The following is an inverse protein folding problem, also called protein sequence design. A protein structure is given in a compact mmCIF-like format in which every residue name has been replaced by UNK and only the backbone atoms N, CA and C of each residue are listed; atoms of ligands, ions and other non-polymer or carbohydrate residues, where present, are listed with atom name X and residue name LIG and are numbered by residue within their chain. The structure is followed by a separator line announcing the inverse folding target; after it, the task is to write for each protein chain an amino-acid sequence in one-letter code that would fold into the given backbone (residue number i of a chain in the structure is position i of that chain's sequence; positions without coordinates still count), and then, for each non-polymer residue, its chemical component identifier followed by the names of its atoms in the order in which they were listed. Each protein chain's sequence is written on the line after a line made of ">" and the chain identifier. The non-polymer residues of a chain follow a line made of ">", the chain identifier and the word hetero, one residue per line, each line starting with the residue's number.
data_IF_396811432194
#
_entry.id   IF_396811432194
#
_cell.length_a   1.000
_cell.length_b   1.000
_cell.length_c   1.000
_cell.angle_alpha   90.00
_cell.angle_beta   90.00
_cell.angle_gamma   90.00
#
_symmetry.space_group_name_H-M   'P 1'
#
loop_
_entity.id
_entity.type
_entity.pdbx_description
1 polymer ?
#
# COMPACT_ATOMS: atom_id res chain seq x y z
N UNK A 1 -22.63 8.33 2.63
CA UNK A 1 -24.00 8.53 3.14
C UNK A 1 -24.07 7.84 5.29
N UNK A 2 -25.22 8.37 5.70
CA UNK A 2 -25.34 7.86 6.69
C UNK A 2 -26.36 6.50 7.20
N UNK A 3 -25.27 5.20 7.63
CA UNK A 3 -26.03 4.17 7.46
C UNK A 3 -26.94 3.90 8.08
N UNK A 4 -27.40 2.95 8.58
CA UNK A 4 -28.79 3.21 9.43
C UNK A 4 -28.43 2.02 10.58
N UNK A 5 -26.99 2.11 10.68
CA UNK A 5 -26.39 1.87 12.40
C UNK A 5 -25.93 3.06 13.02
N UNK A 6 -26.23 4.47 12.10
CA UNK A 6 -25.84 5.87 12.72
C UNK A 6 -24.07 5.74 12.23
N UNK A 7 -23.33 5.08 11.18
CA UNK A 7 -22.03 5.29 11.40
C UNK A 7 -22.35 5.90 9.70
N UNK A 8 -21.11 6.81 9.43
CA UNK A 8 -20.66 7.03 8.34
C UNK A 8 -20.22 6.73 7.03
N UNK A 9 -20.74 5.57 5.92
CA UNK A 9 -20.16 5.11 4.89
C UNK A 9 -20.63 5.70 3.57
N UNK A 10 -19.41 5.53 2.50
CA UNK A 10 -19.49 5.99 1.62
C UNK A 10 -20.88 5.33 1.15
N UNK A 11 -21.93 5.56 0.01
CA UNK A 11 -23.16 5.20 -0.40
C UNK A 11 -22.65 4.27 -1.94
N UNK A 12 -21.10 4.52 -2.51
CA UNK A 12 -20.55 3.67 -3.23
C UNK A 12 -20.38 1.90 -3.01
N UNK A 13 -20.16 1.86 -1.75
CA UNK A 13 -20.19 0.72 -0.55
C UNK A 13 -21.03 -0.05 -0.63
N UNK A 14 -22.52 0.71 -0.77
CA UNK A 14 -23.88 -0.04 -0.40
C UNK A 14 -24.50 -0.42 -1.43
N UNK A 15 -24.20 -1.88 -1.98
CA UNK A 15 -24.38 -1.98 -3.61
C UNK A 15 -26.16 -2.50 -4.16
N UNK A 16 -26.61 -3.26 -2.34
CA UNK A 16 -28.01 -3.79 -2.34
C UNK A 16 -28.54 -2.70 -2.59
N UNK A 17 -28.38 -1.39 -1.68
CA UNK A 17 -29.25 0.15 -1.41
C UNK A 17 -30.01 -0.12 -0.33
N UNK A 18 -29.50 -1.00 0.87
CA UNK A 18 -30.52 -1.51 2.19
C UNK A 18 -30.07 -0.17 3.19
N UNK A 19 -29.05 0.75 2.97
CA UNK A 19 -28.11 1.49 3.53
C UNK A 19 -27.47 0.80 5.02
N UNK A 20 -27.29 -0.09 4.31
CA UNK A 20 -26.46 -0.77 5.25
C UNK A 20 -25.27 -1.53 4.52
N UNK A 21 -23.83 -1.85 5.35
CA UNK A 21 -22.79 -2.92 5.10
C UNK A 21 -23.50 -4.25 4.96
N UNK A 22 -23.44 -5.30 4.65
CA UNK A 22 -22.95 -6.94 4.20
C UNK A 22 -21.75 -6.95 5.07
N UNK A 23 -21.36 -8.37 5.21
CA UNK A 23 -20.33 -8.95 5.70
C UNK A 23 -19.31 -8.91 4.53
N UNK A 24 -19.54 -8.66 3.23
CA UNK A 24 -18.81 -9.23 2.16
C UNK A 24 -18.79 -7.10 2.08
N UNK A 25 -19.58 -6.51 1.84
CA UNK A 25 -19.70 -4.92 1.39
C UNK A 25 -18.33 -4.31 2.38
N UNK A 26 -18.61 -4.38 4.05
CA UNK A 26 -17.64 -4.32 4.66
C UNK A 26 -16.18 -4.73 4.54
N UNK A 27 -16.22 -5.97 4.41
CA UNK A 27 -14.67 -6.72 3.85
C UNK A 27 -14.27 -5.10 2.81
N UNK A 28 -14.84 -5.05 1.82
CA UNK A 28 -14.43 -4.16 0.54
C UNK A 28 -14.22 -3.16 0.91
N UNK A 29 -14.89 -2.61 1.98
CA UNK A 29 -15.27 -1.17 2.42
C UNK A 29 -13.52 -1.16 3.14
N UNK A 30 -13.34 -2.05 4.00
CA UNK A 30 -12.25 -2.65 5.47
C UNK A 30 -11.01 -2.58 4.13
N UNK A 31 -10.84 -3.18 3.25
CA UNK A 31 -9.62 -3.16 1.89
C UNK A 31 -10.03 -2.02 1.34
N UNK A 32 -10.32 -1.07 1.17
CA UNK A 32 -10.48 0.19 0.71
C UNK A 32 -10.05 1.32 1.66
N UNK A 33 -10.48 1.12 2.65
CA UNK A 33 -10.04 2.21 3.60
C UNK A 33 -9.07 2.28 4.76
N UNK A 34 -9.06 0.95 4.79
CA UNK A 34 -8.34 0.38 6.22
C UNK A 34 -7.09 -0.35 5.43
N UNK A 35 -7.23 -1.56 3.92
CA UNK A 35 -6.50 -2.11 3.42
C UNK A 35 -5.64 -0.86 2.49
N UNK A 36 -5.53 -0.08 2.87
CA UNK A 36 -4.35 1.08 2.06
C UNK A 36 -4.04 1.85 3.58
N UNK A 37 -4.20 1.11 4.95
CA UNK A 37 -3.04 1.50 5.18
C UNK A 37 -2.05 0.44 4.92
N UNK A 38 -1.10 1.39 4.60
CA UNK A 38 -0.17 2.26 4.45
C UNK A 38 -0.01 2.11 6.17
N UNK A 39 0.75 0.96 6.69
CA UNK A 39 1.63 0.63 7.56
C UNK A 39 2.67 2.07 8.12
N UNK A 40 1.97 2.79 8.57
CA UNK A 40 2.40 4.48 9.39
C UNK A 40 3.38 3.92 10.49
N UNK A 41 4.30 3.18 10.02
CA UNK A 41 5.73 2.90 10.94
C UNK A 41 6.83 3.42 10.61
N UNK A 42 6.70 4.64 10.36
CA UNK A 42 8.36 5.46 10.20
C UNK A 42 8.96 5.77 9.07
N UNK A 43 9.34 6.07 8.78
CA UNK A 43 9.94 6.75 7.41
C UNK A 43 10.99 5.94 6.48
N UNK A 44 11.46 4.41 6.87
CA UNK A 44 11.66 3.43 6.66
C UNK A 44 10.79 2.62 6.25
N UNK A 45 9.88 2.60 6.18
CA UNK A 45 8.49 2.21 5.52
C UNK A 45 7.90 2.18 4.01
N UNK A 46 8.16 3.95 3.94
CA UNK A 46 7.94 4.39 2.34
C UNK A 46 8.96 4.22 1.38
N UNK A 47 10.19 3.91 2.08
CA UNK A 47 11.03 3.38 1.20
C UNK A 47 11.00 1.88 0.55
N UNK A 48 10.58 0.75 1.62
CA UNK A 48 9.93 -0.49 1.55
C UNK A 48 8.96 -0.45 0.34
N UNK A 49 7.57 0.10 0.71
CA UNK A 49 6.43 0.64 -0.25
C UNK A 49 6.91 0.64 -1.33
N UNK A 50 7.42 1.83 -1.60
CA UNK A 50 8.07 2.34 -2.92
C UNK A 50 9.05 1.05 -3.80
N UNK A 51 9.69 0.13 -3.20
CA UNK A 51 10.40 -0.68 -3.56
C UNK A 51 9.46 -1.89 -4.50
N UNK A 52 8.66 -2.16 -3.07
CA UNK A 52 7.24 -3.19 -3.48
C UNK A 52 6.59 -2.67 -4.82
N UNK A 53 5.98 -1.23 -4.38
CA UNK A 53 5.75 -0.47 -5.85
C UNK A 53 5.88 -0.77 -7.30
N UNK A 54 7.37 -0.51 -7.32
CA UNK A 54 8.57 -0.46 -8.53
C UNK A 54 8.18 -2.48 -8.73
N UNK A 55 7.91 -2.83 -7.66
CA UNK A 55 8.35 -4.71 -7.99
C UNK A 55 9.28 -5.40 -7.77
N UNK A 56 10.34 -4.80 -7.46
CA UNK A 56 12.00 -4.55 -6.20
C UNK A 56 11.58 -4.99 -5.34
N UNK A 57 12.55 -6.27 -4.55
CA UNK A 57 12.83 -6.65 -3.37
C UNK A 57 13.94 -6.67 -2.81
N UNK A 58 14.06 -5.96 -1.43
CA UNK A 58 14.97 -5.66 -1.12
C UNK A 58 16.22 -6.75 -0.61
N UNK A 59 15.65 -7.57 -0.27
CA UNK A 59 16.67 -8.58 0.34
C UNK A 59 17.24 -9.44 -1.12
N UNK A 60 16.85 -9.13 -2.77
CA UNK A 60 17.11 -9.21 -3.97
C UNK A 60 18.48 -8.28 -4.03
N UNK A 61 18.16 -6.81 -3.61
CA UNK A 61 18.75 -5.91 -3.97
C UNK A 61 20.24 -6.15 -3.28
N UNK A 62 20.17 -6.49 -1.88
CA UNK A 62 21.22 -7.27 -0.98
C UNK A 62 22.11 -7.80 -1.73
N UNK A 63 21.53 -9.04 -2.58
CA UNK A 63 22.33 -9.82 -3.58
C UNK A 63 22.82 -9.84 -4.71
N UNK A 64 22.84 -8.38 -4.86
CA UNK A 64 23.02 -7.92 -6.32
C UNK A 64 24.45 -7.06 -6.40
N UNK A 65 24.99 -7.25 -6.93
CA UNK A 65 26.13 -6.00 -7.29
C UNK A 65 25.80 -4.32 -6.99
N UNK A 66 26.56 -3.93 -6.66
CA UNK A 66 26.12 -1.93 -6.85
C UNK A 66 25.95 -1.39 -7.68
N UNK A 67 26.34 -1.61 -8.45
CA UNK A 67 26.22 -1.60 -10.41
C UNK A 67 24.96 -1.85 -10.49
N UNK A 68 24.56 -3.19 -10.65
CA UNK A 68 23.52 -3.68 -10.95
C UNK A 68 22.30 -3.42 -9.95
N UNK A 69 22.15 -3.66 -8.36
CA UNK A 69 21.49 -2.80 -7.52
C UNK A 69 21.05 -0.99 -7.95
N UNK A 70 21.84 -0.31 -8.44
CA UNK A 70 22.04 1.07 -8.82
C UNK A 70 21.21 1.34 -10.29
N UNK A 71 21.48 0.11 -11.21
CA UNK A 71 20.30 0.22 -12.63
C UNK A 71 19.31 0.14 -11.67
N UNK A 72 18.65 -1.09 -10.94
CA UNK A 72 17.09 -1.49 -11.06
C UNK A 72 16.78 -0.62 -10.30
N UNK A 73 17.27 0.39 -9.43
CA UNK A 73 16.31 1.45 -8.64
C UNK A 73 16.46 2.54 -9.78
N UNK A 74 17.47 2.97 -10.53
CA UNK A 74 16.99 4.26 -11.30
C UNK A 74 16.27 3.57 -12.55
N UNK A 75 15.86 2.09 -12.78
CA UNK A 75 14.95 1.49 -13.84
C UNK A 75 13.50 1.15 -13.36
N UNK A 76 13.32 1.59 -12.28
CA UNK A 76 12.27 1.92 -10.93
C UNK A 76 11.73 3.31 -11.19
N UNK A 77 12.85 4.13 -11.26
CA UNK A 77 12.41 5.34 -11.04
C UNK A 77 12.88 6.19 -9.44
N UNK A 78 13.54 4.92 -8.65
CA UNK A 78 14.23 5.32 -7.27
C UNK A 78 15.34 6.08 -7.16
N UNK A 79 15.70 6.42 -6.44
CA UNK A 79 16.97 7.15 -5.76
C UNK A 79 17.87 6.32 -4.94
N UNK A 80 19.12 6.16 -5.90
CA UNK A 80 19.86 4.68 -5.31
C UNK A 80 20.54 5.20 -3.80
N UNK A 81 20.95 6.58 -4.13
CA UNK A 81 21.56 7.51 -2.57
C UNK A 81 20.59 7.85 -1.67
N UNK A 82 19.12 7.17 -1.25
CA UNK A 82 18.37 6.54 -0.30
C UNK A 82 18.31 5.98 0.32
N UNK A 83 18.81 4.56 -0.15
CA UNK A 83 19.11 3.54 0.20
C UNK A 83 19.99 3.13 0.44
N UNK A 84 20.26 2.87 1.72
CA UNK A 84 21.77 2.37 2.46
C UNK A 84 21.78 1.28 2.70
N UNK A 85 22.55 0.40 2.14
CA UNK A 85 22.56 -0.94 2.10
C UNK A 85 23.52 -1.68 2.60
N UNK A 86 24.19 -1.61 4.13
CA UNK A 86 24.65 -2.02 4.58
C UNK A 86 25.65 -3.53 4.70
#
# INVERSE_FOLDING_TARGET
>A
MLGTDGRLYDSDFDFDGDGKLNAYEYSVMDDLVFGHEDACTSDESELEDDLLLAGLDETELECMDEDERREALEDAGLDPDDYDFD
#
